data_IF_119552075298
#
_entry.id   IF_119552075298
#
_cell.length_a   1.000
_cell.length_b   1.000
_cell.length_c   1.000
_cell.angle_alpha   90.00
_cell.angle_beta   90.00
_cell.angle_gamma   90.00
#
_symmetry.space_group_name_H-M   'P 1'
#
loop_
_entity.id
_entity.type
_entity.pdbx_description
1 polymer ?
#
# COMPACT_ATOMS: atom_id res chain seq x y z
N UNK A 1 3.53 -46.07 -23.60
CA UNK A 1 2.12 -46.37 -23.02
C UNK A 1 2.27 -47.01 -24.75
N UNK A 2 2.17 -46.80 -25.62
CA UNK A 2 1.86 -47.46 -27.01
C UNK A 2 2.91 -48.76 -27.10
N UNK A 3 4.08 -49.03 -26.71
CA UNK A 3 4.66 -50.14 -26.78
C UNK A 3 4.28 -50.97 -25.47
N UNK A 4 3.62 -50.85 -24.21
CA UNK A 4 3.03 -51.70 -23.19
C UNK A 4 1.75 -52.19 -23.86
N UNK A 5 0.85 -51.40 -24.69
CA UNK A 5 -0.14 -52.00 -25.28
C UNK A 5 -0.05 -52.95 -25.87
N UNK A 6 0.66 -52.77 -26.94
CA UNK A 6 1.07 -53.63 -27.98
C UNK A 6 1.67 -54.93 -27.74
N UNK A 7 2.45 -55.05 -26.50
CA UNK A 7 3.27 -56.38 -26.06
C UNK A 7 2.08 -57.11 -25.31
N UNK A 8 0.79 -56.12 -24.72
CA UNK A 8 -0.29 -56.90 -23.87
C UNK A 8 -1.52 -57.46 -24.65
N UNK A 9 -1.09 -57.07 -26.51
CA UNK A 9 -1.80 -57.25 -27.11
C UNK A 9 -1.29 -58.40 -27.96
N UNK A 10 -0.26 -58.90 -27.84
CA UNK A 10 0.59 -60.01 -28.10
C UNK A 10 -0.24 -61.68 -27.70
N UNK A 11 -0.47 -60.95 -26.29
CA UNK A 11 -0.69 -61.64 -25.44
C UNK A 11 -2.82 -62.05 -25.19
N UNK A 12 -3.29 -61.39 -25.91
CA UNK A 12 -4.60 -61.46 -25.93
C UNK A 12 -5.37 -60.97 -24.87
N UNK A 13 -4.54 -60.01 -24.32
CA UNK A 13 -4.85 -59.25 -23.19
C UNK A 13 -5.05 -57.83 -23.48
N UNK A 14 -6.69 -57.28 -23.47
CA UNK A 14 -7.42 -55.79 -23.58
C UNK A 14 -6.62 -54.89 -22.90
N UNK A 15 -6.23 -53.88 -22.47
CA UNK A 15 -6.11 -53.10 -21.86
C UNK A 15 -6.86 -51.98 -22.16
N UNK A 16 -8.02 -51.97 -20.81
CA UNK A 16 -8.70 -50.72 -20.71
C UNK A 16 -8.34 -49.53 -19.98
N UNK A 17 -7.43 -49.57 -19.05
CA UNK A 17 -6.88 -48.17 -18.37
C UNK A 17 -5.63 -48.20 -17.62
N UNK A 18 -4.94 -47.55 -18.00
CA UNK A 18 -3.55 -47.20 -17.39
C UNK A 18 -3.63 -46.95 -16.44
N UNK A 19 -2.87 -46.61 -14.89
CA UNK A 19 -2.62 -45.97 -13.71
C UNK A 19 -1.58 -46.09 -13.31
N UNK A 20 -0.83 -44.79 -13.80
CA UNK A 20 1.09 -44.57 -13.12
C UNK A 20 0.74 -44.45 -11.90
N UNK A 21 1.00 -44.96 -10.71
CA UNK A 21 1.13 -44.61 -9.47
C UNK A 21 2.63 -44.02 -9.09
N UNK A 22 3.60 -44.11 -9.40
CA UNK A 22 4.75 -43.63 -8.70
C UNK A 22 5.58 -43.93 -10.19
N UNK A 23 6.79 -42.94 -10.36
CA UNK A 23 7.84 -42.45 -11.08
C UNK A 23 9.07 -42.74 -10.30
N UNK A 24 9.82 -43.25 -10.21
CA UNK A 24 11.40 -43.53 -9.47
C UNK A 24 11.97 -42.90 -10.41
N UNK A 25 12.57 -41.53 -10.31
CA UNK A 25 13.52 -40.71 -10.54
C UNK A 25 15.14 -40.91 -10.11
N UNK A 26 15.97 -40.65 -10.57
CA UNK A 26 17.21 -40.73 -9.96
C UNK A 26 17.52 -39.31 -9.10
N UNK A 27 18.33 -39.37 -8.26
CA UNK A 27 18.11 -38.13 -7.02
C UNK A 27 19.14 -36.91 -7.79
N UNK A 28 19.49 -37.52 -8.51
CA UNK A 28 20.18 -36.16 -9.52
C UNK A 28 19.27 -34.86 -10.20
N UNK A 29 18.34 -36.22 -10.66
CA UNK A 29 17.00 -35.61 -11.41
C UNK A 29 15.90 -34.65 -10.60
N UNK A 30 16.19 -35.30 -9.67
CA UNK A 30 14.65 -34.75 -8.35
C UNK A 30 14.86 -33.38 -7.56
N UNK A 31 16.55 -33.76 -7.27
CA UNK A 31 17.10 -32.04 -6.75
C UNK A 31 16.95 -30.98 -7.70
N UNK A 32 17.11 -31.52 -9.06
CA UNK A 32 17.50 -30.13 -10.31
C UNK A 32 16.35 -29.88 -10.10
N UNK A 33 14.97 -30.60 -10.16
CA UNK A 33 13.36 -30.49 -10.24
C UNK A 33 13.34 -29.40 -9.15
N UNK A 34 13.18 -30.13 -7.74
CA UNK A 34 13.25 -29.34 -6.47
C UNK A 34 14.04 -28.03 -6.50
N UNK A 35 15.47 -27.61 -7.10
CA UNK A 35 15.88 -26.34 -7.33
C UNK A 35 15.33 -25.66 -8.24
N UNK A 36 14.70 -26.10 -9.43
CA UNK A 36 13.84 -25.28 -10.31
C UNK A 36 12.77 -24.63 -9.79
N UNK A 37 12.26 -25.71 -9.25
CA UNK A 37 10.37 -25.39 -8.61
C UNK A 37 10.87 -23.97 -7.49
N UNK A 38 11.86 -24.04 -6.06
CA UNK A 38 12.31 -23.32 -5.63
C UNK A 38 12.61 -21.67 -6.44
N UNK A 39 13.50 -21.91 -7.13
CA UNK A 39 13.85 -20.56 -7.55
C UNK A 39 12.98 -20.19 -8.68
N UNK A 40 11.94 -20.49 -8.94
CA UNK A 40 10.79 -20.09 -9.79
C UNK A 40 9.57 -19.29 -8.68
N UNK A 41 9.16 -20.25 -7.40
CA UNK A 41 8.89 -19.64 -6.49
C UNK A 41 9.67 -18.40 -5.95
N UNK A 42 10.71 -18.43 -5.89
CA UNK A 42 11.33 -17.04 -5.61
C UNK A 42 11.26 -16.36 -6.20
N UNK A 43 11.58 -16.61 -7.32
CA UNK A 43 11.51 -15.17 -8.86
C UNK A 43 10.19 -14.59 -8.62
N UNK A 44 8.63 -15.61 -8.33
CA UNK A 44 7.59 -15.17 -8.59
C UNK A 44 7.29 -13.99 -7.84
N UNK A 45 7.75 -14.59 -6.23
CA UNK A 45 7.54 -13.84 -5.07
C UNK A 45 8.51 -12.36 -5.00
N UNK A 46 9.37 -12.37 -5.86
CA UNK A 46 10.32 -10.78 -5.53
C UNK A 46 9.81 -10.26 -6.72
N UNK A 47 9.36 -11.03 -7.54
CA UNK A 47 8.32 -10.15 -8.76
C UNK A 47 7.14 -9.53 -8.12
N UNK A 48 6.14 -9.85 -7.44
CA UNK A 48 5.14 -9.59 -6.50
C UNK A 48 5.19 -8.64 -5.15
N UNK A 49 6.48 -8.93 -4.83
CA UNK A 49 7.06 -7.59 -4.17
C UNK A 49 7.69 -6.30 -4.62
N UNK A 50 8.31 -6.69 -5.88
CA UNK A 50 8.59 -5.27 -6.77
C UNK A 50 7.28 -4.42 -7.46
N UNK A 51 6.04 -4.95 -7.69
CA UNK A 51 4.94 -4.49 -8.03
C UNK A 51 4.28 -3.98 -7.21
N UNK A 52 4.52 -5.01 -5.91
CA UNK A 52 3.81 -4.07 -4.56
C UNK A 52 4.31 -2.51 -4.04
N UNK A 53 5.65 -2.60 -4.32
CA UNK A 53 6.88 -1.57 -3.71
C UNK A 53 5.84 -0.48 -4.81
N UNK A 54 5.98 -0.73 -6.19
CA UNK A 54 5.61 0.20 -7.21
C UNK A 54 4.34 0.69 -7.12
N UNK A 55 3.67 -0.12 -6.76
CA UNK A 55 2.33 0.73 -6.44
C UNK A 55 2.11 1.29 -5.51
N UNK A 56 2.73 0.89 -4.00
CA UNK A 56 2.97 1.68 -2.65
C UNK A 56 3.60 3.10 -3.33
N UNK A 57 3.99 3.06 -4.21
CA UNK A 57 5.88 4.27 -4.67
C UNK A 57 4.31 5.34 -5.23
N UNK A 58 3.52 4.63 -6.11
CA UNK A 58 2.65 5.22 -6.97
C UNK A 58 1.44 5.70 -6.17
N UNK A 59 0.88 5.26 -5.36
CA UNK A 59 -0.15 5.65 -4.06
C UNK A 59 0.04 6.99 -3.61
N UNK A 60 1.78 7.06 -3.13
CA UNK A 60 2.29 8.14 -2.06
C UNK A 60 2.55 9.01 -3.28
N UNK A 61 3.11 9.08 -4.58
CA UNK A 61 2.84 9.99 -5.46
C UNK A 61 1.34 10.99 -5.70
N UNK A 62 0.44 10.12 -5.89
CA UNK A 62 -0.90 10.77 -6.29
C UNK A 62 -1.48 11.30 -4.88
N UNK A 63 -1.20 10.72 -3.95
CA UNK A 63 -1.46 11.26 -2.63
C UNK A 63 -0.63 12.85 -2.38
N UNK A 64 0.53 12.74 -2.94
CA UNK A 64 1.42 13.82 -2.16
C UNK A 64 1.02 15.06 -3.65
N UNK A 65 0.50 14.54 -4.78
CA UNK A 65 0.36 15.43 -6.08
C UNK A 65 -1.60 15.99 -5.47
N UNK A 66 -2.17 14.73 -4.89
CA UNK A 66 -3.54 15.66 -4.78
C UNK A 66 -3.41 16.81 -3.46
N UNK A 67 -2.71 16.69 -2.40
CA UNK A 67 -2.62 17.62 -1.46
C UNK A 67 -2.39 18.31 -1.68
N UNK A 68 -0.94 18.84 -2.63
CA UNK A 68 -0.22 20.07 -3.34
C UNK A 68 -1.26 20.77 -4.30
N UNK A 69 -1.87 19.94 -5.25
CA UNK A 69 -3.33 20.89 -5.96
C UNK A 69 -4.08 21.35 -5.14
N UNK A 70 -4.80 20.54 -3.66
CA UNK A 70 -5.69 21.18 -2.75
C UNK A 70 -5.07 22.23 -2.42
N UNK A 71 -3.65 22.66 -2.13
CA UNK A 71 -3.35 23.86 -0.97
C UNK A 71 -2.92 24.75 -2.13
N UNK A 72 -2.84 24.66 -3.58
CA UNK A 72 -2.88 25.49 -4.37
C UNK A 72 -4.14 26.46 -4.56
N UNK A 73 -5.22 25.16 -4.57
CA UNK A 73 -6.50 25.83 -4.89
C UNK A 73 -6.92 26.58 -3.83
N UNK A 74 -6.36 25.76 -2.52
CA UNK A 74 -6.90 27.11 -1.24
C UNK A 74 -6.29 28.49 -1.47
N UNK A 75 -5.05 28.26 -1.75
CA UNK A 75 -4.02 29.38 -1.43
C UNK A 75 -4.40 30.59 -2.31
N UNK A 76 -4.82 29.76 -3.36
CA UNK A 76 -4.98 31.16 -4.73
C UNK A 76 -6.82 31.39 -4.20
N UNK A 77 -7.15 30.63 -3.07
CA UNK A 77 -9.06 31.01 -2.82
C UNK A 77 -9.09 31.49 -1.59
N UNK A 78 -8.10 31.84 -0.69
CA UNK A 78 -7.08 32.67 0.47
C UNK A 78 -6.94 34.69 0.16
N UNK A 79 -7.35 34.98 0.11
CA UNK A 79 -7.78 36.56 0.40
C UNK A 79 -7.74 37.46 1.42
N UNK A 80 -6.68 38.19 1.76
CA UNK A 80 -6.50 38.76 2.67
C UNK A 80 -7.54 39.61 3.95
N UNK A 81 -9.05 39.49 2.99
CA UNK A 81 -10.26 39.90 3.63
C UNK A 81 -10.66 38.51 4.49
N UNK A 82 -10.52 37.10 3.51
CA UNK A 82 -11.07 36.17 4.06
C UNK A 82 -10.04 35.78 5.51
N UNK A 83 -8.90 35.65 5.45
CA UNK A 83 -8.07 35.49 6.52
C UNK A 83 -8.24 36.31 7.44
N UNK A 84 -8.44 37.67 7.21
CA UNK A 84 -9.20 38.59 7.97
C UNK A 84 -10.16 38.11 8.92
N UNK A 85 -11.31 38.25 8.53
CA UNK A 85 -12.97 37.06 8.89
C UNK A 85 -12.55 36.00 9.38
N UNK A 86 -11.76 34.97 8.91
CA UNK A 86 -11.32 34.32 9.78
C UNK A 86 -10.80 33.67 11.41
N UNK A 87 -9.93 35.17 11.18
CA UNK A 87 -9.05 35.32 12.53
C UNK A 87 -10.02 36.08 13.31
N UNK A 88 -11.46 36.82 12.96
CA UNK A 88 -12.01 37.36 13.99
C UNK A 88 -13.28 36.12 14.53
N UNK A 89 -13.58 35.52 13.68
CA UNK A 89 -13.92 33.94 13.89
C UNK A 89 -13.50 32.97 14.77
N UNK A 90 -12.54 33.11 14.65
CA UNK A 90 -11.83 32.31 15.46
C UNK A 90 -11.51 32.76 16.89
N UNK A 91 -11.35 34.15 16.97
CA UNK A 91 -11.51 35.05 18.23
C UNK A 91 -12.79 35.02 19.08
N UNK A 92 -13.64 34.68 18.13
CA UNK A 92 -15.16 35.30 18.80
C UNK A 92 -15.53 33.77 19.73
N UNK A 93 -14.95 32.55 18.58
CA UNK A 93 -15.28 31.15 19.50
C UNK A 93 -14.51 31.29 20.82
N UNK A 94 -12.85 31.43 20.58
CA UNK A 94 -12.30 31.77 21.92
C UNK A 94 -13.04 32.51 23.24
N UNK A 95 -13.59 33.64 22.52
CA UNK A 95 -14.11 34.24 23.93
C UNK A 95 -15.70 33.42 24.54
N UNK A 96 -16.07 33.00 23.50
CA UNK A 96 -17.15 32.17 23.72
C UNK A 96 -16.64 30.84 24.47
N UNK A 97 -15.24 30.21 24.59
CA UNK A 97 -15.08 29.35 25.25
C UNK A 97 -15.27 29.29 27.26
N UNK A 98 -15.49 28.54 27.72
CA UNK A 98 -15.97 29.26 29.36
C UNK A 98 -14.88 28.80 29.71
N UNK A 99 -13.60 28.47 29.02
CA UNK A 99 -11.82 28.90 29.79
C UNK A 99 -11.58 29.43 29.25
N UNK A 100 -11.63 30.63 28.66
CA UNK A 100 -10.37 31.37 28.26
C UNK A 100 -10.17 32.69 29.47
N UNK A 101 -8.94 32.17 30.13
CA UNK A 101 -8.13 32.78 30.23
C UNK A 101 -6.97 33.68 29.69
N UNK A 102 -7.24 35.19 29.49
CA UNK A 102 -6.05 36.36 28.90
C UNK A 102 -5.50 35.85 27.78
N UNK A 103 -6.26 36.29 26.64
CA UNK A 103 -5.97 36.10 24.90
C UNK A 103 -4.85 37.23 25.04
N UNK A 104 -3.41 37.27 24.49
CA UNK A 104 -2.44 38.07 23.83
C UNK A 104 -2.48 37.81 22.33
N UNK A 105 -2.86 38.74 21.72
CA UNK A 105 -2.77 38.66 20.05
C UNK A 105 -1.78 39.52 19.87
N UNK A 106 -0.48 39.52 19.84
CA UNK A 106 1.03 39.69 19.21
C UNK A 106 0.78 40.73 17.54
N UNK A 107 0.88 42.09 18.10
CA UNK A 107 0.82 42.74 16.45
C UNK A 107 1.90 42.50 15.46
N UNK A 108 2.72 41.20 15.91
CA UNK A 108 3.45 40.90 14.78
C UNK A 108 2.84 40.73 13.57
N UNK A 109 4.07 40.16 12.27
CA UNK A 109 3.43 39.40 10.95
C UNK A 109 3.37 37.88 11.13
N UNK A 110 3.74 37.20 12.22
CA UNK A 110 3.67 36.09 12.79
C UNK A 110 2.83 35.41 13.72
N UNK A 111 2.04 36.52 14.44
CA UNK A 111 1.19 36.87 15.44
C UNK A 111 1.28 35.23 16.00
N UNK A 112 1.59 34.28 16.49
CA UNK A 112 1.45 33.20 17.71
C UNK A 112 0.87 33.67 18.68
N UNK A 113 -0.80 32.97 18.50
CA UNK A 113 -1.51 33.36 20.26
C UNK A 113 -0.47 32.50 21.27
N UNK A 114 -0.67 33.16 22.37
CA UNK A 114 0.22 32.45 23.45
C UNK A 114 -1.06 32.73 24.23
N UNK A 115 -1.11 31.36 24.85
CA UNK A 115 -2.32 31.30 26.43
C UNK A 115 -1.83 30.77 27.51
N UNK A 116 -1.44 31.78 28.09
CA UNK A 116 -1.35 32.00 29.47
C UNK A 116 -2.68 31.06 30.40
N UNK A 117 -2.70 30.17 30.84
CA UNK A 117 -3.57 29.37 31.83
C UNK A 117 -3.20 29.66 32.88
N UNK A 118 -4.17 29.97 33.55
CA UNK A 118 -4.19 30.73 34.95
C UNK A 118 -4.59 29.54 35.85
N UNK A 119 -3.34 28.79 37.06
CA UNK A 119 -3.97 28.24 38.11
C UNK A 119 -5.27 28.62 38.63
N UNK A 120 -6.71 27.63 39.21
CA UNK A 120 -6.90 27.87 40.53
C UNK A 120 -6.91 26.49 41.09
#
# INVERSE_FOLDING_TARGET
>A
ITETMEVLGINDIEMKALLISSINLPDQIKVAIENKLKKEQEALEYQYKLETEKSEAERKRIGAEGEARANKIINSSLTPALLKMRGIEATIKLAESPNSKVIVIGSGKDGLPLILGGNN
#
